data_IF_686141622769
#
_entry.id   IF_686141622769
#
_cell.length_a   1.000
_cell.length_b   1.000
_cell.length_c   1.000
_cell.angle_alpha   90.00
_cell.angle_beta   90.00
_cell.angle_gamma   90.00
#
_symmetry.space_group_name_H-M   'P 1'
#
loop_
_entity.id
_entity.type
_entity.pdbx_description
1 polymer ?
#
# COMPACT_ATOMS: atom_id res chain seq x y z
N UNK A 1 13.59 16.84 11.13
CA UNK A 1 13.61 15.91 9.23
C UNK A 1 12.64 15.34 9.52
N UNK A 2 11.45 15.33 8.98
CA UNK A 2 10.97 13.88 8.65
C UNK A 2 11.16 12.99 7.56
N UNK A 3 11.83 11.96 8.02
CA UNK A 3 12.38 11.32 7.25
C UNK A 3 11.26 10.72 6.11
N UNK A 4 11.81 10.71 4.97
CA UNK A 4 10.57 10.88 3.47
C UNK A 4 11.58 9.08 2.85
N UNK A 5 10.06 8.27 2.62
CA UNK A 5 9.95 6.88 1.96
C UNK A 5 9.92 6.97 0.51
N UNK A 6 9.66 8.23 0.15
CA UNK A 6 10.18 8.47 -1.63
C UNK A 6 11.55 9.90 -1.40
N UNK A 7 12.33 9.44 -2.58
CA UNK A 7 13.84 10.35 -2.72
C UNK A 7 13.87 10.80 -3.85
N UNK A 8 14.96 11.91 -3.99
CA UNK A 8 14.70 12.61 -4.71
C UNK A 8 15.02 12.33 -6.45
N UNK A 9 15.63 11.28 -6.51
CA UNK A 9 15.54 10.14 -7.71
C UNK A 9 14.83 9.33 -8.50
N UNK A 10 13.99 9.09 -7.67
CA UNK A 10 12.73 8.47 -7.41
C UNK A 10 11.98 9.13 -8.84
N UNK A 11 11.06 8.09 -9.71
CA UNK A 11 10.34 8.82 -10.52
C UNK A 11 8.57 7.91 -10.24
N UNK A 12 7.84 9.07 -10.84
CA UNK A 12 6.53 8.72 -10.47
C UNK A 12 5.86 8.30 -11.58
N UNK A 13 5.32 7.32 -12.25
CA UNK A 13 5.13 6.62 -13.68
C UNK A 13 5.58 7.04 -14.93
N UNK A 14 7.59 7.44 -14.73
CA UNK A 14 8.17 7.45 -15.38
C UNK A 14 8.85 8.91 -15.87
N UNK A 15 8.01 9.80 -14.86
CA UNK A 15 8.39 11.43 -14.61
C UNK A 15 8.99 11.68 -13.64
N UNK A 16 9.66 12.75 -13.11
CA UNK A 16 10.29 13.25 -11.47
C UNK A 16 8.94 13.54 -10.65
N UNK A 17 9.57 13.27 -9.68
CA UNK A 17 8.55 13.42 -8.25
C UNK A 17 8.01 14.76 -8.40
N UNK A 18 6.39 15.04 -7.87
CA UNK A 18 5.57 16.18 -7.86
C UNK A 18 5.74 16.11 -6.13
N UNK A 19 5.53 17.80 -5.84
CA UNK A 19 5.35 18.04 -4.78
C UNK A 19 4.25 17.31 -3.75
N UNK A 20 3.23 17.10 -4.68
CA UNK A 20 2.32 16.56 -4.06
C UNK A 20 2.19 14.80 -4.05
N UNK A 21 3.25 13.92 -4.49
CA UNK A 21 3.80 12.97 -4.07
C UNK A 21 3.59 12.29 -3.09
N UNK A 22 4.27 12.93 -1.85
CA UNK A 22 4.02 12.64 -0.77
C UNK A 22 2.60 12.47 0.10
N UNK A 23 2.02 13.35 -0.14
CA UNK A 23 0.48 13.81 0.32
C UNK A 23 -0.17 12.77 -0.48
N UNK A 24 -0.29 11.99 -1.91
CA UNK A 24 -0.64 10.77 -2.08
C UNK A 24 0.04 9.09 -1.78
N UNK A 25 0.91 9.70 -1.48
CA UNK A 25 1.99 8.18 -0.55
C UNK A 25 1.07 8.10 1.05
N UNK A 26 1.62 8.81 1.36
CA UNK A 26 0.93 9.18 2.72
C UNK A 26 -0.78 8.75 2.82
N UNK A 27 -1.55 9.08 2.15
CA UNK A 27 -2.96 8.05 1.95
C UNK A 27 -2.51 6.73 1.35
N UNK A 28 -2.10 6.51 0.81
CA UNK A 28 -2.01 5.05 -0.08
C UNK A 28 -1.18 4.21 1.34
N UNK A 29 -0.02 4.84 1.94
CA UNK A 29 0.20 3.94 2.80
C UNK A 29 -1.25 3.70 4.50
N UNK A 30 -2.10 4.44 4.60
CA UNK A 30 -2.84 4.60 5.12
C UNK A 30 -3.75 3.62 5.13
N UNK A 31 -4.27 3.86 3.61
CA UNK A 31 -4.92 2.81 3.19
C UNK A 31 -4.84 1.12 3.48
N UNK A 32 -3.15 1.17 3.21
CA UNK A 32 -2.78 -0.17 3.34
C UNK A 32 -2.97 -0.49 4.38
N UNK A 33 -2.48 0.12 5.53
CA UNK A 33 -2.43 -0.30 6.69
C UNK A 33 -4.03 -0.68 7.57
N UNK A 34 -5.14 -0.38 7.26
CA UNK A 34 -6.67 -0.06 7.05
C UNK A 34 -6.70 -1.85 6.50
N UNK A 35 -6.16 -1.71 5.39
CA UNK A 35 -6.33 -3.05 4.53
C UNK A 35 -5.97 -4.37 5.08
N UNK A 36 -4.68 -4.07 5.59
CA UNK A 36 -3.80 -5.45 6.27
C UNK A 36 -4.39 -5.67 7.62
N UNK A 37 -4.77 -4.93 8.00
CA UNK A 37 -5.11 -4.86 9.70
C UNK A 37 -6.96 -5.75 9.44
N UNK A 38 -7.82 -5.33 8.64
CA UNK A 38 -9.19 -6.31 8.66
C UNK A 38 -8.67 -7.85 7.85
N UNK A 39 -7.81 -8.45 7.56
CA UNK A 39 -7.45 -9.31 7.29
C UNK A 39 -6.43 -10.57 8.31
N UNK A 40 -7.15 -11.25 9.10
CA UNK A 40 -6.67 -12.24 9.77
C UNK A 40 -5.10 -12.93 8.95
N UNK A 41 -4.69 -13.02 8.14
CA UNK A 41 -4.14 -13.85 7.45
C UNK A 41 -2.45 -13.36 7.63
N UNK A 42 -2.51 -11.45 7.72
CA UNK A 42 -1.42 -10.72 7.79
C UNK A 42 -0.51 -10.77 9.26
N UNK A 43 -1.93 -11.22 10.26
CA UNK A 43 -1.02 -11.81 11.51
C UNK A 43 0.21 -12.90 11.42
N UNK A 44 0.62 -13.77 10.45
CA UNK A 44 1.72 -14.72 9.94
C UNK A 44 2.79 -13.56 10.38
N UNK A 45 2.72 -12.44 9.73
CA UNK A 45 3.92 -11.54 9.43
C UNK A 45 4.08 -11.31 10.28
N UNK A 46 5.63 -10.45 10.76
CA UNK A 46 5.70 -9.13 12.29
C UNK A 46 5.05 -8.38 11.91
N UNK A 47 4.89 -7.32 12.78
CA UNK A 47 4.12 -5.90 12.37
C UNK A 47 5.17 -5.16 11.04
N UNK A 48 6.44 -5.26 11.73
CA UNK A 48 7.32 -4.63 11.41
C UNK A 48 7.89 -4.73 9.38
N UNK A 49 7.58 -6.21 9.37
CA UNK A 49 7.51 -7.04 7.59
C UNK A 49 6.14 -6.37 6.89
N UNK A 50 5.18 -6.67 7.72
CA UNK A 50 4.05 -5.53 7.54
C UNK A 50 4.30 -4.37 6.77
N UNK A 51 4.71 -3.19 8.01
CA UNK A 51 5.05 -1.96 7.70
C UNK A 51 6.18 -1.96 6.35
N UNK A 52 6.61 -2.41 6.28
CA UNK A 52 7.74 -2.68 5.16
C UNK A 52 6.82 -2.53 4.14
N UNK A 53 6.57 -3.78 3.52
CA UNK A 53 5.43 -4.26 2.82
C UNK A 53 4.39 -3.12 2.26
N UNK A 54 3.81 -2.98 3.24
CA UNK A 54 2.82 -1.46 3.23
C UNK A 54 3.52 -0.29 2.27
N UNK A 55 5.09 0.07 2.72
CA UNK A 55 5.69 1.32 2.20
C UNK A 55 6.06 1.06 0.47
N UNK A 56 5.93 -0.62 0.53
CA UNK A 56 6.47 -0.94 -0.99
C UNK A 56 5.22 -0.99 -1.64
N UNK A 57 3.51 -1.51 -1.40
CA UNK A 57 2.47 -1.48 -1.76
C UNK A 57 2.09 -0.07 -1.97
N UNK A 58 2.29 0.80 -1.52
CA UNK A 58 1.94 2.13 -1.74
C UNK A 58 3.34 2.91 -2.97
N UNK A 59 4.21 2.54 -3.01
CA UNK A 59 5.32 3.21 -4.53
C UNK A 59 4.43 2.20 -5.06
N UNK A 60 4.55 1.18 -5.14
CA UNK A 60 3.98 0.51 -6.48
C UNK A 60 2.52 0.80 -6.86
N UNK A 61 1.71 1.16 -6.24
CA UNK A 61 0.47 1.59 -6.44
C UNK A 61 0.15 2.75 -7.23
N UNK A 62 1.37 3.99 -7.08
CA UNK A 62 1.91 5.21 -7.51
C UNK A 62 2.49 4.94 -8.34
N UNK A 63 3.30 3.84 -8.76
CA UNK A 63 4.00 3.63 -10.30
C UNK A 63 4.82 4.34 -9.74
N UNK A 64 6.02 4.41 -8.87
CA UNK A 64 7.42 4.98 -8.37
C UNK A 64 8.10 3.81 -8.28
N UNK A 65 8.87 4.31 -9.08
CA UNK A 65 10.27 3.35 -9.42
C UNK A 65 11.79 4.02 -9.10
N UNK A 66 12.37 3.73 -8.34
CA UNK A 66 12.98 2.12 -8.47
C UNK A 66 11.81 1.35 -7.31
N UNK A 67 11.14 0.30 -7.11
CA UNK A 67 10.29 0.00 -6.21
C UNK A 67 10.83 -0.34 -4.99
N UNK A 68 12.00 -0.79 -4.81
CA UNK A 68 12.69 -1.20 -3.47
C UNK A 68 14.20 -0.54 -4.16
N UNK A 69 15.08 0.28 -2.32
CA UNK A 69 15.97 0.95 -2.47
C UNK A 69 16.79 0.88 -1.31
N UNK A 70 17.90 0.71 -1.57
CA UNK A 70 19.18 0.62 -0.44
C UNK A 70 18.78 1.54 0.73
N UNK A 71 18.67 2.81 0.73
CA UNK A 71 17.77 3.46 1.51
C UNK A 71 16.98 2.82 2.70
N UNK A 72 15.89 2.08 1.93
CA UNK A 72 14.63 1.28 2.04
C UNK A 72 15.09 0.17 3.33
N UNK A 73 15.98 -0.06 2.99
CA UNK A 73 16.89 -1.49 3.72
C UNK A 73 17.38 -0.60 4.75
N UNK A 74 18.32 0.37 4.96
CA UNK A 74 18.29 0.93 5.83
C UNK A 74 17.60 1.36 6.95
N UNK A 75 17.02 1.85 6.63
CA UNK A 75 15.12 2.41 7.43
C UNK A 75 14.45 1.18 8.20
N UNK A 76 14.42 0.39 7.29
CA UNK A 76 13.47 -0.69 7.95
C UNK A 76 14.33 -2.07 8.02
N UNK A 77 15.72 -2.44 8.41
CA UNK A 77 16.46 -3.65 8.29
C UNK A 77 16.11 -4.85 8.09
N UNK A 78 15.46 -4.38 6.67
CA UNK A 78 14.85 -5.99 6.05
C UNK A 78 16.29 -5.37 4.93
N UNK A 79 16.10 -6.75 3.74
CA UNK A 79 16.03 -6.60 2.45
C UNK A 79 14.88 -7.21 1.74
N UNK A 80 14.97 -6.45 0.39
CA UNK A 80 13.89 -6.72 -0.78
C UNK A 80 13.42 -8.19 -0.38
N UNK A 81 14.21 -9.64 -0.50
CA UNK A 81 13.90 -10.54 -0.81
C UNK A 81 13.11 -10.88 0.56
N UNK A 82 13.17 -10.53 1.63
CA UNK A 82 12.10 -10.79 3.04
C UNK A 82 11.16 -10.12 3.20
N UNK A 83 11.13 -9.18 2.45
CA UNK A 83 9.79 -8.30 2.49
C UNK A 83 8.67 -8.91 1.74
N UNK A 84 9.86 -9.20 0.47
CA UNK A 84 8.63 -9.72 -0.89
C UNK A 84 7.48 -10.98 -0.97
N UNK A 85 7.45 -11.82 0.54
CA UNK A 85 6.58 -12.77 0.59
C UNK A 85 5.17 -11.84 1.14
N UNK A 86 5.44 -11.31 1.89
CA UNK A 86 4.68 -10.30 2.77
C UNK A 86 3.75 -9.34 1.80
N UNK A 87 4.93 -8.30 1.18
CA UNK A 87 4.58 -7.37 -0.01
C UNK A 87 3.65 -8.57 -1.01
N UNK A 88 3.80 -9.61 -1.78
CA UNK A 88 3.08 -10.01 -2.60
C UNK A 88 1.46 -10.97 -2.17
N UNK A 89 1.60 -11.28 -0.78
CA UNK A 89 0.45 -11.41 -0.01
C UNK A 89 -0.64 -10.39 -0.18
N UNK A 90 -0.21 -8.79 0.42
CA UNK A 90 -0.71 -7.86 0.43
C UNK A 90 -1.38 -7.15 -0.53
N UNK A 91 -0.20 -7.37 -1.85
CA UNK A 91 -0.77 -7.05 -3.25
C UNK A 91 -2.01 -7.72 -3.94
N UNK A 92 -1.13 -8.98 -4.05
CA UNK A 92 -2.84 -9.90 -4.14
C UNK A 92 -3.80 -9.72 -3.66
N UNK A 93 -3.91 -9.74 -2.66
CA UNK A 93 -5.19 -9.13 -1.21
C UNK A 93 -5.84 -8.19 -2.25
N UNK A 94 -5.77 -6.71 -1.86
CA UNK A 94 -5.37 -5.61 -3.20
C UNK A 94 -5.92 -5.65 -4.68
N UNK A 95 -5.17 -6.36 -5.24
CA UNK A 95 -5.96 -7.08 -6.63
C UNK A 95 -7.33 -7.64 -6.79
N UNK A 96 -7.42 -8.31 -5.84
CA UNK A 96 -8.55 -9.56 -5.31
C UNK A 96 -10.05 -8.24 -5.00
N UNK A 97 -9.35 -7.72 -4.17
CA UNK A 97 -10.57 -6.69 -3.72
C UNK A 97 -11.04 -5.71 -4.46
N UNK A 98 -10.02 -5.13 -5.17
CA UNK A 98 -10.15 -3.52 -6.16
C UNK A 98 -9.54 -4.18 -7.47
N UNK A 99 -8.87 -5.11 -7.86
CA UNK A 99 -8.56 -4.98 -9.20
C UNK A 99 -9.44 -5.30 -10.36
N UNK A 100 -9.12 -4.64 -11.78
CA UNK A 100 -10.54 -4.63 -12.53
C UNK A 100 -11.42 -5.63 -12.61
N UNK A 101 -11.28 -6.85 -12.03
CA UNK A 101 -11.60 -8.36 -12.04
C UNK A 101 -12.89 -8.56 -10.96
N UNK A 102 -12.95 -7.41 -10.12
CA UNK A 102 -14.54 -7.27 -9.18
C UNK A 102 -15.13 -5.94 -9.57
N UNK A 103 -15.57 -5.50 -10.59
CA UNK A 103 -16.01 -4.49 -10.79
C UNK A 103 -17.22 -4.68 -10.36
N UNK A 104 -18.29 -5.54 -9.79
CA UNK A 104 -19.15 -6.13 -8.95
C UNK A 104 -19.04 -5.32 -7.72
N UNK A 105 -18.88 -3.53 -7.56
CA UNK A 105 -19.56 -2.52 -6.75
C UNK A 105 -20.74 -3.08 -6.61
N UNK A 106 -21.88 -3.89 -6.04
CA UNK A 106 -23.23 -3.50 -5.76
C UNK A 106 -22.93 -2.25 -4.31
N UNK A 107 -22.97 -1.09 -4.88
CA UNK A 107 -23.02 -0.22 -4.12
C UNK A 107 -24.42 -0.52 -2.38
N UNK A 108 -23.72 -1.19 -1.22
CA UNK A 108 -24.77 -1.90 -0.81
C UNK A 108 -24.94 0.12 -0.29
N UNK A 109 -25.98 0.26 -1.19
CA UNK A 109 -27.19 1.71 -0.97
C UNK A 109 -27.65 1.21 0.64
N UNK A 110 -27.23 2.06 1.32
CA UNK A 110 -27.28 2.49 2.53
C UNK A 110 -29.21 1.75 3.17
N UNK A 111 -28.77 0.73 3.96
CA UNK A 111 -30.76 0.12 4.13
C UNK A 111 -31.65 0.87 4.32
N UNK A 112 -32.19 0.35 2.62
CA UNK A 112 -33.79 1.46 2.96
C UNK A 112 -34.69 1.32 3.47
N UNK A 113 -34.63 0.41 4.74
CA UNK A 113 -35.28 -0.30 5.50
C UNK A 113 -36.04 0.73 7.10
N UNK A 114 -35.51 2.04 6.81
CA UNK A 114 -35.88 2.66 8.08
C UNK A 114 -36.94 4.33 7.89
N UNK A 115 -37.34 3.55 6.68
CA UNK A 115 -38.76 4.65 6.21
C UNK A 115 -40.29 3.72 6.54
N UNK A 116 -40.49 3.05 7.35
CA UNK A 116 -41.50 2.63 7.64
C UNK A 116 -41.63 2.02 8.62
N UNK A 117 -42.14 3.32 9.53
CA UNK A 117 -42.84 3.03 10.99
C UNK A 117 -44.56 3.98 11.28
#
# INVERSE_FOLDING_TARGET
MGQTVLFADDRLLGSELVDEAHAYYSKYAEFFVDLVLQEYAFQVYRPSVVAASILVASRKVLGVTPLWRDELSVLTGYDEKQVAPCFQAVWEHFEATFGPRNKTYERDDSPSGVADF
#
